data_IF_480730997514
#
_entry.id   IF_480730997514
#
_cell.length_a   1.000
_cell.length_b   1.000
_cell.length_c   1.000
_cell.angle_alpha   90.00
_cell.angle_beta   90.00
_cell.angle_gamma   90.00
#
_symmetry.space_group_name_H-M   'P 1'
#
loop_
_entity.id
_entity.type
_entity.pdbx_description
1 polymer ?
#
# COMPACT_ATOMS: atom_id res chain seq x y z
N UNK A 1 8.86 3.11 1.68
CA UNK A 1 7.90 3.73 2.38
C UNK A 1 7.45 4.83 1.49
N UNK A 2 6.33 5.01 1.48
CA UNK A 2 5.63 6.57 0.36
C UNK A 2 5.61 7.32 0.94
N UNK A 3 5.71 8.39 0.03
CA UNK A 3 5.80 9.70 1.03
C UNK A 3 4.61 10.60 0.01
N UNK A 4 3.40 11.48 0.79
CA UNK A 4 2.58 12.05 0.46
C UNK A 4 3.13 13.67 0.75
N UNK A 5 3.10 14.40 0.04
CA UNK A 5 2.82 15.90 0.22
C UNK A 5 1.85 16.64 0.07
N UNK A 6 1.78 17.44 1.39
CA UNK A 6 0.22 18.17 1.45
C UNK A 6 0.78 19.10 1.58
N UNK A 7 -0.27 20.42 0.88
CA UNK A 7 0.24 21.91 0.92
C UNK A 7 -0.83 22.55 1.44
N UNK A 8 -1.04 23.15 2.54
CA UNK A 8 -1.99 24.21 3.19
C UNK A 8 -1.75 25.73 2.98
N UNK A 9 -2.76 26.26 2.65
CA UNK A 9 -3.17 27.71 1.78
C UNK A 9 -4.10 28.40 2.96
N UNK A 10 -4.07 29.98 2.84
CA UNK A 10 -5.31 30.24 3.25
C UNK A 10 -6.27 30.25 1.89
N UNK A 11 -7.30 31.40 1.93
CA UNK A 11 -8.43 31.54 1.17
C UNK A 11 -7.89 32.41 -0.40
N UNK A 12 -7.24 33.07 0.37
CA UNK A 12 -6.01 33.95 -0.89
C UNK A 12 -5.34 33.06 -1.51
N UNK A 13 -4.37 31.64 -1.33
CA UNK A 13 -3.31 31.26 -1.59
C UNK A 13 -2.30 31.16 -0.98
N UNK A 14 -1.87 31.93 0.50
CA UNK A 14 -1.05 31.98 0.67
C UNK A 14 -0.52 30.98 1.91
N UNK A 15 0.21 29.95 1.96
CA UNK A 15 0.87 29.23 2.74
C UNK A 15 0.72 30.14 4.20
N UNK A 16 0.02 28.59 4.73
CA UNK A 16 -0.25 28.76 6.89
C UNK A 16 0.57 27.54 7.00
N UNK A 17 1.74 28.35 7.82
CA UNK A 17 2.56 27.69 8.62
C UNK A 17 2.02 27.19 9.98
N UNK A 18 2.81 26.42 10.83
CA UNK A 18 2.17 25.80 12.20
C UNK A 18 0.83 25.18 12.28
N UNK A 19 0.65 24.66 11.06
CA UNK A 19 -1.09 23.95 11.41
C UNK A 19 -0.73 22.56 11.44
N UNK A 20 -2.01 21.66 12.59
CA UNK A 20 -2.06 20.80 13.01
C UNK A 20 -2.71 20.03 11.40
N UNK A 21 -2.93 19.05 11.00
CA UNK A 21 -3.07 18.35 9.96
C UNK A 21 -3.17 17.12 10.99
N UNK A 22 -4.25 16.20 10.75
CA UNK A 22 -4.81 15.20 10.85
C UNK A 22 -4.69 13.94 9.67
N UNK A 23 -3.49 12.91 9.76
CA UNK A 23 -4.01 11.81 8.70
C UNK A 23 -4.22 10.45 9.29
N UNK A 24 -4.80 9.91 8.27
CA UNK A 24 -5.45 8.93 8.21
C UNK A 24 -4.90 7.73 7.16
N UNK A 25 -4.95 6.31 7.56
CA UNK A 25 -4.48 6.06 6.15
C UNK A 25 -5.05 4.10 6.68
N UNK A 26 -5.50 3.78 5.52
CA UNK A 26 -6.36 2.65 5.50
C UNK A 26 -5.44 1.51 5.55
N UNK A 27 -6.56 0.05 4.97
CA UNK A 27 -5.46 -1.45 4.20
C UNK A 27 -4.01 -1.25 5.45
N UNK A 28 -4.15 -1.14 6.74
CA UNK A 28 -3.08 -1.68 7.76
C UNK A 28 -1.63 -0.97 7.43
N UNK A 29 -1.78 0.54 6.56
CA UNK A 29 -0.97 1.28 6.41
C UNK A 29 -0.60 2.27 7.79
N UNK A 30 0.76 1.85 8.46
CA UNK A 30 0.89 3.27 9.29
C UNK A 30 1.43 4.33 8.64
N UNK A 31 1.21 5.62 9.62
CA UNK A 31 1.35 7.05 9.62
C UNK A 31 1.88 7.70 10.67
N UNK A 32 2.29 9.13 10.56
CA UNK A 32 2.34 9.55 11.62
C UNK A 32 0.79 10.26 11.82
N UNK A 33 -0.24 10.05 12.85
CA UNK A 33 -1.14 10.34 13.06
C UNK A 33 -1.92 11.96 13.04
N UNK A 34 -0.54 13.06 13.55
CA UNK A 34 -0.89 14.45 13.44
C UNK A 34 0.44 15.27 12.41
N UNK A 35 0.41 15.77 11.49
CA UNK A 35 1.57 16.10 11.34
C UNK A 35 1.81 18.00 11.37
N UNK A 36 2.43 18.84 11.28
CA UNK A 36 2.48 20.54 11.36
C UNK A 36 3.40 20.99 10.12
N UNK A 37 2.58 21.24 9.06
CA UNK A 37 2.96 22.50 8.83
C UNK A 37 4.58 23.32 8.63
N UNK A 38 5.34 22.95 7.63
CA UNK A 38 6.06 24.25 7.55
C UNK A 38 6.00 25.40 7.02
N UNK A 39 6.97 26.35 7.13
CA UNK A 39 6.81 27.94 7.24
C UNK A 39 6.31 28.10 5.71
N UNK A 40 6.92 27.20 4.65
CA UNK A 40 5.99 27.20 3.26
C UNK A 40 4.72 26.30 3.30
N UNK A 41 4.16 26.42 4.16
CA UNK A 41 2.65 25.81 3.87
C UNK A 41 2.63 24.68 3.40
N UNK A 42 3.30 23.29 3.50
CA UNK A 42 3.83 22.20 3.18
C UNK A 42 4.19 21.46 4.08
N UNK A 43 3.71 19.98 4.10
CA UNK A 43 4.18 19.14 4.99
C UNK A 43 4.26 17.53 4.24
N UNK A 44 5.25 16.80 4.56
CA UNK A 44 5.73 15.35 3.97
C UNK A 44 4.73 14.39 5.23
N UNK A 45 3.92 13.33 4.28
CA UNK A 45 3.60 12.39 5.59
C UNK A 45 4.48 11.15 4.90
N UNK A 46 4.98 10.29 5.42
CA UNK A 46 5.44 9.26 5.35
C UNK A 46 4.71 8.06 5.80
N UNK A 47 4.38 7.50 5.08
CA UNK A 47 3.43 5.93 4.99
C UNK A 47 4.42 4.64 4.54
N UNK A 48 4.11 3.66 5.80
CA UNK A 48 4.72 2.08 5.50
C UNK A 48 3.62 1.60 5.59
N UNK A 49 3.52 0.44 4.86
CA UNK A 49 2.81 -0.99 5.32
C UNK A 49 3.39 -1.86 4.77
N UNK A 50 2.99 -3.08 5.58
CA UNK A 50 3.74 -4.39 4.93
C UNK A 50 2.41 -5.50 4.30
N UNK A 51 1.26 -4.87 4.26
CA UNK A 51 -0.09 -5.26 3.16
C UNK A 51 0.58 -4.50 2.03
N UNK A 52 0.70 -5.34 0.69
CA UNK A 52 0.81 -5.13 -0.50
C UNK A 52 -0.81 -4.71 -0.75
N UNK A 53 -1.22 -3.81 -1.83
CA UNK A 53 -2.72 -3.51 -2.29
C UNK A 53 -2.11 -1.71 -2.08
N UNK A 54 -3.63 -1.29 -2.62
CA UNK A 54 -3.72 0.83 -2.29
C UNK A 54 -4.56 0.90 -0.70
N UNK A 55 -3.63 1.37 -0.18
CA UNK A 55 -4.41 2.67 0.64
C UNK A 55 -4.17 3.79 0.13
N UNK A 56 -5.52 4.10 0.97
CA UNK A 56 -5.96 5.37 0.66
C UNK A 56 -5.54 6.57 1.62
N UNK A 57 -4.79 7.79 1.99
CA UNK A 57 -4.30 8.21 2.54
C UNK A 57 -4.82 9.37 2.91
N UNK A 58 -5.57 9.65 4.01
CA UNK A 58 -6.65 11.04 4.06
C UNK A 58 -5.75 12.16 4.91
N UNK A 59 -6.20 13.11 4.89
CA UNK A 59 -5.39 14.07 5.52
C UNK A 59 -6.39 15.51 5.94
N UNK A 60 -6.59 15.79 7.19
CA UNK A 60 -7.64 16.56 7.40
C UNK A 60 -6.95 17.76 8.35
N UNK A 61 -7.47 18.96 8.12
CA UNK A 61 -7.35 20.18 8.61
C UNK A 61 -8.91 20.74 8.78
N UNK A 62 -8.95 21.36 10.22
CA UNK A 62 -10.57 22.09 10.45
C UNK A 62 -11.32 21.38 9.71
N UNK A 63 -12.33 22.23 8.74
CA UNK A 63 -13.44 21.44 8.04
C UNK A 63 -12.47 20.82 6.58
N UNK A 64 -11.82 20.77 6.17
CA UNK A 64 -11.07 20.59 5.33
C UNK A 64 -10.59 19.15 4.91
N UNK A 65 -10.65 18.41 4.08
CA UNK A 65 -10.15 16.86 4.16
C UNK A 65 -9.75 17.04 2.08
N UNK A 66 -8.51 16.21 2.12
CA UNK A 66 -8.15 15.31 1.23
C UNK A 66 -7.59 14.23 1.47
N UNK A 67 -7.86 13.20 0.34
CA UNK A 67 -7.58 12.15 0.40
C UNK A 67 -6.86 11.43 -0.99
N UNK A 68 -5.40 10.60 -1.15
CA UNK A 68 -5.00 10.15 -2.04
C UNK A 68 -4.80 8.88 -1.84
N UNK A 69 -4.64 8.09 -2.80
CA UNK A 69 -4.06 6.27 -3.23
C UNK A 69 -2.59 6.55 -3.16
N UNK A 70 -1.96 5.61 -2.27
CA UNK A 70 -0.80 5.20 -2.44
C UNK A 70 -0.98 3.15 -2.53
N UNK A 71 -0.08 3.06 -3.69
CA UNK A 71 0.32 1.38 -4.02
C UNK A 71 1.43 0.86 -3.05
N UNK A 72 1.30 -0.23 -2.63
CA UNK A 72 2.14 -1.01 -1.71
C UNK A 72 2.47 -2.51 -2.56
N UNK A 73 3.30 -2.66 -2.77
CA UNK A 73 3.88 -4.00 -3.63
C UNK A 73 4.37 -5.15 -2.81
N UNK A 74 3.99 -6.45 -3.12
CA UNK A 74 4.66 -7.48 -2.72
C UNK A 74 6.12 -7.58 -2.67
N UNK A 75 7.11 -7.73 -1.91
CA UNK A 75 7.90 -7.69 -2.06
C UNK A 75 9.15 -9.33 -2.73
N UNK A 76 8.88 -8.54 -4.03
CA UNK A 76 9.66 -10.43 -4.50
C UNK A 76 11.07 -10.84 -4.59
N UNK A 77 11.83 -10.18 -3.81
CA UNK A 77 13.12 -10.34 -3.33
C UNK A 77 12.97 -12.05 -1.93
N UNK A 78 12.00 -11.27 -1.46
CA UNK A 78 11.12 -12.57 -0.15
C UNK A 78 10.29 -13.46 -0.78
N UNK A 79 10.07 -13.92 -2.08
CA UNK A 79 9.24 -14.47 -2.77
C UNK A 79 9.74 -15.60 -2.23
N UNK A 80 8.13 -16.30 -1.72
CA UNK A 80 8.32 -17.98 -1.35
C UNK A 80 7.45 -18.27 -1.70
N UNK A 81 7.40 -19.86 -2.48
CA UNK A 81 6.00 -20.85 -2.36
C UNK A 81 4.92 -21.14 -1.28
N UNK A 82 3.82 -20.41 -1.39
CA UNK A 82 3.33 -20.59 0.14
C UNK A 82 2.22 -21.98 -0.01
N UNK A 83 1.49 -22.18 -1.13
CA UNK A 83 1.43 -23.33 -1.35
C UNK A 83 1.51 -24.45 -2.53
N UNK A 84 0.96 -25.39 -2.62
CA UNK A 84 1.55 -26.18 -3.80
C UNK A 84 -0.01 -27.06 -3.48
N UNK A 85 -1.17 -26.80 -4.38
CA UNK A 85 -2.50 -27.87 -4.30
C UNK A 85 -2.19 -28.77 -5.83
N UNK A 86 -2.67 -29.67 -6.01
CA UNK A 86 -2.89 -30.80 -7.13
C UNK A 86 -4.52 -30.28 -7.70
N UNK A 87 -4.27 -30.78 -8.83
CA UNK A 87 -5.70 -29.97 -9.13
C UNK A 87 -6.19 -30.83 -10.28
N UNK A 88 -5.27 -31.73 -10.75
CA UNK A 88 -5.40 -33.05 -11.45
C UNK A 88 -4.57 -34.03 -11.26
N UNK A 89 -4.73 -35.16 -10.84
CA UNK A 89 -3.97 -36.21 -10.67
C UNK A 89 -4.68 -37.70 -11.53
N UNK A 90 -3.82 -38.65 -11.29
CA UNK A 90 -4.41 -40.21 -11.88
C UNK A 90 -4.52 -40.13 -13.50
N UNK A 91 -4.19 -39.63 -14.53
CA UNK A 91 -4.36 -39.56 -15.68
C UNK A 91 -3.42 -40.36 -15.98
N UNK A 92 -3.66 -41.20 -17.36
CA UNK A 92 -3.29 -42.17 -18.07
C UNK A 92 -1.52 -41.75 -17.82
N UNK A 93 -0.96 -43.01 -17.88
CA UNK A 93 0.69 -42.93 -18.12
C UNK A 93 0.95 -42.94 -19.97
N UNK A 94 0.08 -42.37 -20.73
CA UNK A 94 -0.18 -42.23 -22.02
C UNK A 94 1.27 -41.03 -22.53
N UNK A 95 2.29 -40.39 -21.93
CA UNK A 95 3.28 -39.42 -21.91
C UNK A 95 2.55 -37.93 -22.89
N UNK A 96 0.98 -38.07 -23.23
CA UNK A 96 0.61 -37.05 -23.62
C UNK A 96 -0.17 -36.13 -22.57
N UNK A 97 -0.69 -36.72 -21.25
CA UNK A 97 -2.17 -36.33 -20.68
C UNK A 97 -1.18 -35.87 -19.12
N UNK A 98 -1.10 -34.91 -18.62
CA UNK A 98 0.12 -34.45 -17.73
C UNK A 98 -1.20 -34.37 -16.39
N UNK A 99 -0.90 -34.32 -15.86
CA UNK A 99 -1.27 -33.98 -14.30
C UNK A 99 -0.77 -32.28 -14.08
N UNK A 100 -1.74 -31.33 -12.85
CA UNK A 100 -1.61 -30.16 -13.40
C UNK A 100 -2.06 -29.86 -11.77
N UNK A 101 -0.81 -29.04 -11.13
CA UNK A 101 -0.83 -28.94 -9.89
C UNK A 101 -0.71 -26.85 -10.16
N UNK A 102 -1.31 -26.76 -9.15
CA UNK A 102 -1.27 -25.21 -9.24
C UNK A 102 0.01 -24.40 -7.72
N UNK A 103 0.31 -23.62 -7.83
CA UNK A 103 0.93 -23.25 -6.94
C UNK A 103 0.71 -21.69 -6.35
N UNK A 104 1.05 -21.10 -5.48
CA UNK A 104 0.62 -20.10 -4.47
C UNK A 104 1.70 -19.56 -4.30
N UNK A 105 1.93 -18.45 -4.86
CA UNK A 105 3.39 -17.32 -4.35
C UNK A 105 3.16 -16.26 -3.50
N UNK A 106 3.86 -16.03 -2.07
CA UNK A 106 3.63 -15.06 -1.46
C UNK A 106 5.19 -14.15 -1.50
N UNK A 107 5.30 -13.38 -0.80
CA UNK A 107 6.70 -12.47 0.02
C UNK A 107 6.69 -13.33 1.45
N UNK A 108 7.33 -12.31 2.27
CA UNK A 108 7.66 -12.92 3.48
C UNK A 108 6.86 -12.91 4.45
N UNK A 109 5.95 -11.61 4.02
CA UNK A 109 4.71 -11.45 4.83
C UNK A 109 3.14 -11.48 4.14
N UNK A 110 3.16 -12.97 3.15
CA UNK A 110 2.54 -13.59 3.21
C UNK A 110 0.90 -12.31 1.37
N UNK A 111 2.14 -11.64 1.33
CA UNK A 111 1.53 -10.74 0.09
C UNK A 111 1.60 -11.43 -0.75
N UNK A 112 0.25 -11.76 -1.70
CA UNK A 112 0.33 -11.68 -3.18
C UNK A 112 1.09 -10.70 -4.25
N UNK A 113 2.16 -12.16 -4.90
CA UNK A 113 2.70 -11.21 -5.79
C UNK A 113 1.78 -11.15 -7.01
N UNK A 114 1.30 -9.78 -7.46
CA UNK A 114 0.41 -9.87 -8.86
C UNK A 114 1.56 -10.07 -9.98
N UNK A 115 1.11 -10.97 -10.57
CA UNK A 115 1.76 -11.61 -12.25
C UNK A 115 2.21 -12.51 -12.36
N UNK A 116 1.91 -13.81 -11.52
CA UNK A 116 2.24 -15.35 -11.72
C UNK A 116 1.33 -15.96 -11.84
#
# INVERSE_FOLDING_TARGET
ANTLRVRVTDAFGNPLAGQTVSVLADNGATTAPTVITEPDGKVEISVTSQTAGVSAVTASINNSTLSQNVMFIADIRTAQIADLVVIKDGVVADGATANTLRARVTDAFGNTLAGQ
#
